data_IF_928853382177
#
_entry.id   IF_928853382177
#
_cell.length_a   1.000
_cell.length_b   1.000
_cell.length_c   1.000
_cell.angle_alpha   90.00
_cell.angle_beta   90.00
_cell.angle_gamma   90.00
#
_symmetry.space_group_name_H-M   'P 1'
#
loop_
_entity.id
_entity.type
_entity.pdbx_description
1 polymer ?
#
# COMPACT_ATOMS: atom_id res chain seq x y z
N UNK A 1 11.83 -18.58 12.78
CA UNK A 1 12.76 -17.74 12.62
C UNK A 1 12.19 -16.49 12.80
N UNK A 2 12.47 -15.24 12.89
CA UNK A 2 12.00 -13.60 12.79
C UNK A 2 13.21 -12.76 12.20
N UNK A 3 12.57 -12.25 11.62
CA UNK A 3 13.70 -11.05 11.01
C UNK A 3 12.99 -10.13 11.45
N UNK A 4 13.40 -9.02 12.18
CA UNK A 4 13.05 -7.61 12.26
C UNK A 4 13.95 -6.54 11.74
N UNK A 5 13.93 -5.66 11.18
CA UNK A 5 14.83 -4.37 10.53
C UNK A 5 14.17 -3.16 10.17
N UNK A 6 14.91 -2.24 10.06
CA UNK A 6 14.83 -0.76 9.36
C UNK A 6 15.13 -0.36 8.14
N UNK A 7 14.53 0.21 7.43
CA UNK A 7 15.23 0.78 5.98
C UNK A 7 15.13 2.22 5.98
N UNK A 8 16.21 2.28 6.13
CA UNK A 8 16.51 4.06 6.18
C UNK A 8 16.34 4.78 4.34
N UNK A 9 16.11 5.78 4.29
CA UNK A 9 16.43 6.22 2.69
C UNK A 9 17.06 7.78 3.08
N UNK A 10 18.16 7.40 2.62
CA UNK A 10 19.22 8.26 2.31
C UNK A 10 19.29 9.25 1.52
N UNK A 11 18.61 8.98 0.96
CA UNK A 11 18.04 9.95 -0.89
C UNK A 11 17.75 11.34 -0.32
N UNK A 12 17.70 12.53 -1.52
CA UNK A 12 16.67 13.33 -1.42
C UNK A 12 15.00 13.21 -2.40
N UNK A 13 15.60 12.00 -2.56
CA UNK A 13 13.94 11.56 -3.55
C UNK A 13 13.52 10.61 -2.70
N UNK A 14 12.41 10.25 -2.72
CA UNK A 14 11.31 8.95 -2.79
C UNK A 14 11.89 7.78 -3.28
N UNK A 15 12.10 6.29 -2.98
CA UNK A 15 12.75 4.83 -3.37
C UNK A 15 11.55 3.95 -2.52
N UNK A 16 11.30 3.02 -3.60
CA UNK A 16 10.74 1.92 -3.46
C UNK A 16 11.91 0.92 -3.60
N UNK A 17 12.07 0.40 -1.68
CA UNK A 17 13.26 -0.70 -1.35
C UNK A 17 12.99 -2.07 -1.97
N UNK A 18 13.34 -2.77 -2.68
CA UNK A 18 13.50 -4.39 -2.31
C UNK A 18 14.88 -4.98 -1.32
N UNK A 19 14.70 -5.52 -0.60
CA UNK A 19 15.39 -5.97 0.10
C UNK A 19 15.16 -7.82 0.17
N UNK A 20 16.48 -8.36 0.11
CA UNK A 20 16.53 -9.34 0.39
C UNK A 20 17.19 -9.69 1.58
N UNK A 21 16.44 -10.83 2.31
CA UNK A 21 17.06 -11.30 3.56
C UNK A 21 16.70 -13.09 3.44
N UNK A 22 18.27 -13.14 3.98
CA UNK A 22 18.68 -14.60 3.71
C UNK A 22 19.26 -15.29 5.24
N UNK A 23 18.92 -16.28 5.80
CA UNK A 23 19.03 -17.12 6.52
C UNK A 23 19.62 -18.70 6.39
N UNK A 24 20.51 -18.70 7.02
CA UNK A 24 21.49 -20.00 6.56
C UNK A 24 20.69 -20.51 8.20
N UNK A 25 19.86 -22.08 8.10
CA UNK A 25 19.78 -22.87 9.25
C UNK A 25 20.12 -24.50 8.16
N UNK A 26 21.39 -25.16 9.59
CA UNK A 26 22.24 -25.98 8.54
C UNK A 26 22.85 -25.94 7.55
N UNK A 27 22.67 -26.82 6.59
CA UNK A 27 23.10 -26.51 5.18
C UNK A 27 22.27 -25.95 4.44
N UNK A 28 20.95 -25.50 4.87
CA UNK A 28 19.96 -24.82 3.59
C UNK A 28 20.24 -23.47 4.07
N UNK A 29 19.93 -22.89 2.97
CA UNK A 29 19.70 -21.15 3.05
C UNK A 29 18.43 -21.07 2.41
N UNK A 30 17.58 -20.01 3.68
CA UNK A 30 16.61 -19.81 3.13
C UNK A 30 16.27 -18.29 2.88
N UNK A 31 15.63 -17.98 1.93
CA UNK A 31 15.73 -16.55 1.54
C UNK A 31 14.69 -15.80 0.82
N UNK A 32 14.13 -14.59 1.58
CA UNK A 32 12.88 -14.43 1.33
C UNK A 32 13.26 -12.45 0.68
N UNK A 33 12.06 -12.42 -0.23
CA UNK A 33 12.06 -11.21 -0.86
C UNK A 33 11.09 -10.12 -0.17
N UNK A 34 11.64 -9.14 0.06
CA UNK A 34 10.51 -7.93 0.65
C UNK A 34 9.89 -6.59 -0.27
N UNK A 35 9.08 -6.51 -1.21
CA UNK A 35 9.21 -5.33 -1.40
C UNK A 35 8.45 -4.62 -0.74
N UNK A 36 8.87 -3.27 -0.48
CA UNK A 36 8.12 -2.61 1.00
C UNK A 36 7.67 -1.12 -0.14
N UNK A 37 6.50 -0.39 0.49
CA UNK A 37 5.68 0.89 0.27
C UNK A 37 7.23 1.67 -0.50
N UNK A 38 6.79 2.67 -0.96
CA UNK A 38 7.31 4.13 -1.13
C UNK A 38 8.47 4.92 0.22
N UNK A 39 9.20 4.96 0.08
CA UNK A 39 9.81 5.67 1.67
C UNK A 39 10.23 6.65 0.95
N UNK A 40 9.48 7.85 1.74
CA UNK A 40 9.74 9.37 1.32
C UNK A 40 11.23 9.34 1.56
N UNK A 41 11.88 10.75 0.91
CA UNK A 41 13.41 11.05 1.04
C UNK A 41 13.31 11.37 2.87
N UNK A 42 14.90 10.77 3.25
CA UNK A 42 14.92 11.22 4.35
C UNK A 42 14.18 10.53 5.62
N UNK A 43 13.22 9.54 5.55
CA UNK A 43 12.64 8.63 6.31
C UNK A 43 12.88 7.35 6.00
N UNK A 44 12.54 6.60 7.03
CA UNK A 44 12.46 5.58 7.35
C UNK A 44 11.74 4.52 7.75
N UNK A 45 11.70 2.94 7.82
CA UNK A 45 10.07 2.33 7.66
C UNK A 45 10.62 1.10 8.43
N UNK A 46 10.30 0.13 9.74
CA UNK A 46 10.60 -0.91 9.85
C UNK A 46 10.18 -1.86 9.11
N UNK A 47 10.25 -3.10 8.99
CA UNK A 47 9.44 -4.25 8.25
C UNK A 47 10.57 -5.85 9.13
N UNK A 48 8.97 -6.36 9.46
CA UNK A 48 9.53 -7.44 9.65
C UNK A 48 9.24 -8.48 8.93
N UNK A 49 9.71 -9.87 9.35
CA UNK A 49 9.94 -10.73 8.02
C UNK A 49 9.88 -12.71 8.91
N UNK A 50 9.29 -13.33 8.96
CA UNK A 50 9.35 -14.81 9.03
C UNK A 50 9.84 -15.83 8.71
N UNK A 51 9.99 -16.64 9.23
CA UNK A 51 10.55 -18.02 8.48
C UNK A 51 10.43 -18.55 8.92
N UNK A 52 9.50 -19.19 8.97
CA UNK A 52 8.77 -20.28 9.34
C UNK A 52 9.25 -22.24 9.28
N UNK A 53 10.57 -21.72 8.23
CA UNK A 53 10.73 -23.00 7.77
C UNK A 53 12.36 -23.34 8.36
N UNK A 54 12.72 -22.02 9.12
CA UNK A 54 13.70 -22.07 10.57
C UNK A 54 13.80 -22.93 11.78
N UNK A 55 14.34 -23.92 11.68
CA UNK A 55 13.72 -24.58 13.01
C UNK A 55 14.99 -25.08 13.48
N UNK A 56 16.53 -24.78 13.06
CA UNK A 56 17.24 -25.41 13.83
C UNK A 56 17.35 -24.31 14.66
N UNK A 57 18.58 -24.80 16.31
CA UNK A 57 19.03 -24.39 17.34
C UNK A 57 19.99 -22.57 16.73
N UNK A 58 20.68 -22.73 16.19
CA UNK A 58 21.82 -21.92 15.74
C UNK A 58 21.49 -21.12 14.20
N UNK A 59 20.26 -20.39 14.00
CA UNK A 59 20.53 -20.36 12.47
C UNK A 59 21.41 -18.44 12.36
N UNK A 60 21.82 -18.55 11.38
CA UNK A 60 22.95 -17.17 10.71
C UNK A 60 22.10 -16.16 9.62
N UNK A 61 21.84 -15.34 10.33
CA UNK A 61 21.03 -14.04 9.35
C UNK A 61 22.39 -13.56 8.90
N UNK A 62 21.96 -13.87 7.38
CA UNK A 62 23.17 -12.69 6.38
C UNK A 62 22.80 -11.37 6.25
N UNK A 63 23.82 -10.65 5.99
CA UNK A 63 24.06 -9.16 5.84
C UNK A 63 22.94 -9.10 4.80
N UNK A 64 21.68 -8.29 4.64
CA UNK A 64 20.70 -7.58 3.63
C UNK A 64 20.88 -7.25 2.58
N UNK A 65 20.96 -7.72 1.26
CA UNK A 65 20.54 -7.04 0.10
C UNK A 65 19.75 -6.02 -0.36
N UNK A 66 20.19 -4.67 -0.18
CA UNK A 66 19.06 -3.77 -0.93
C UNK A 66 19.34 -3.21 -2.44
N UNK A 67 17.97 -3.22 -3.07
CA UNK A 67 17.80 -2.83 -4.57
C UNK A 67 16.68 -1.81 -4.42
N UNK A 68 16.71 -0.83 -5.25
CA UNK A 68 15.55 0.52 -5.35
C UNK A 68 15.49 0.80 -6.08
N UNK A 69 14.25 1.33 -6.57
CA UNK A 69 13.53 2.09 -7.83
C UNK A 69 13.00 3.25 -7.45
N UNK A 70 13.56 4.44 -8.12
CA UNK A 70 13.39 5.74 -7.65
C UNK A 70 11.69 6.23 -7.94
N UNK A 71 11.01 6.33 -7.06
CA UNK A 71 9.78 6.88 -7.45
C UNK A 71 9.48 8.66 -7.16
N UNK A 72 8.07 8.71 -6.57
CA UNK A 72 7.68 9.92 -5.99
C UNK A 72 6.78 9.53 -4.94
N UNK A 73 7.12 10.49 -3.53
CA UNK A 73 6.38 10.00 -2.34
C UNK A 73 6.38 11.44 -1.37
N UNK A 74 5.92 12.33 -1.00
CA UNK A 74 6.31 13.44 -0.44
C UNK A 74 6.11 12.75 1.36
N UNK A 75 7.31 13.10 2.34
CA UNK A 75 7.01 12.80 3.62
C UNK A 75 5.20 13.49 4.10
N UNK A 76 5.08 12.45 4.62
CA UNK A 76 4.00 12.68 6.02
C UNK A 76 4.13 13.77 6.75
N UNK A 77 3.21 14.49 7.14
CA UNK A 77 3.17 15.60 7.55
C UNK A 77 2.64 15.28 9.09
N UNK A 78 2.91 14.36 9.72
CA UNK A 78 2.67 13.87 10.85
C UNK A 78 4.18 13.47 11.76
N UNK A 79 3.93 13.90 12.85
CA UNK A 79 5.07 14.09 13.80
C UNK A 79 4.58 13.10 14.97
N UNK A 80 5.75 12.20 15.35
CA UNK A 80 5.51 11.39 16.92
C UNK A 80 5.78 12.57 17.95
N UNK A 81 5.18 13.03 18.97
CA UNK A 81 5.12 13.76 20.16
C UNK A 81 6.16 13.38 21.31
N UNK A 82 7.44 13.22 21.08
CA UNK A 82 8.61 12.50 22.23
C UNK A 82 8.34 13.42 23.47
N UNK A 83 7.55 13.90 23.92
CA UNK A 83 7.16 14.35 25.63
C UNK A 83 7.03 13.01 26.33
N UNK A 84 6.45 13.78 27.82
CA UNK A 84 5.84 13.22 28.75
C UNK A 84 4.68 12.19 28.53
N UNK A 85 3.90 12.37 27.20
CA UNK A 85 2.91 11.48 26.79
C UNK A 85 3.61 10.10 25.95
N UNK A 86 4.45 9.68 25.45
CA UNK A 86 4.73 8.92 24.79
C UNK A 86 5.47 7.88 25.94
N UNK A 87 4.63 7.00 26.82
CA UNK A 87 4.78 6.13 27.96
C UNK A 87 4.73 4.58 27.82
N UNK A 88 5.86 3.75 27.97
CA UNK A 88 6.20 2.73 28.00
C UNK A 88 5.15 2.40 29.09
N UNK A 89 4.32 1.41 29.49
CA UNK A 89 3.83 0.87 30.39
C UNK A 89 4.17 -0.60 30.76
N UNK A 90 3.59 -1.01 32.19
CA UNK A 90 4.35 -2.15 33.11
C UNK A 90 3.71 -3.80 31.97
N UNK A 91 3.07 -3.54 31.54
CA UNK A 91 2.47 -4.92 30.57
C UNK A 91 3.16 -4.57 29.33
N UNK A 92 4.04 -3.61 28.89
CA UNK A 92 5.01 -3.73 28.04
C UNK A 92 4.03 -3.04 26.79
N UNK A 93 3.22 -2.31 26.55
CA UNK A 93 2.33 -1.45 25.61
C UNK A 93 2.87 0.11 25.58
N UNK A 94 2.99 0.34 24.62
CA UNK A 94 3.19 2.13 24.85
C UNK A 94 2.34 2.90 24.27
N UNK A 95 2.02 4.29 24.78
CA UNK A 95 0.70 5.20 24.16
C UNK A 95 1.45 6.68 24.00
N UNK A 96 1.05 7.08 22.76
CA UNK A 96 1.49 8.15 22.74
C UNK A 96 0.54 9.20 21.71
N UNK A 97 1.27 10.51 21.25
CA UNK A 97 0.77 11.13 20.49
C UNK A 97 1.10 11.84 18.97
N UNK A 98 0.28 11.71 18.06
CA UNK A 98 0.81 12.16 17.08
C UNK A 98 0.05 13.44 16.64
N UNK A 99 0.96 14.02 15.73
CA UNK A 99 0.30 16.06 15.48
C UNK A 99 0.43 15.57 13.75
N UNK A 100 -0.48 16.18 13.23
CA UNK A 100 -0.41 16.50 12.02
C UNK A 100 0.11 17.88 11.55
N UNK A 101 0.92 18.66 11.75
CA UNK A 101 2.15 19.52 11.56
C UNK A 101 2.19 20.02 10.08
N UNK A 102 1.33 19.71 9.24
CA UNK A 102 1.00 20.09 7.88
C UNK A 102 -0.09 20.75 7.74
N UNK A 103 -0.44 21.34 6.54
CA UNK A 103 -1.05 22.05 6.20
C UNK A 103 -2.89 20.99 5.25
N UNK A 104 -2.25 19.53 5.18
CA UNK A 104 -3.06 18.41 4.34
C UNK A 104 -3.79 17.80 5.75
N UNK A 105 -5.26 17.31 5.09
CA UNK A 105 -5.51 16.44 5.99
C UNK A 105 -5.19 15.12 5.62
N UNK A 106 -4.33 14.22 6.62
CA UNK A 106 -3.96 12.97 6.31
C UNK A 106 -4.88 11.67 6.59
N UNK A 107 -5.61 10.77 5.81
CA UNK A 107 -6.59 9.90 5.96
C UNK A 107 -5.31 8.62 5.76
N UNK A 108 -5.95 7.47 6.81
CA UNK A 108 -5.59 6.04 7.51
C UNK A 108 -4.33 6.33 7.82
N UNK A 109 -3.54 7.33 8.81
CA UNK A 109 -2.58 6.89 9.21
C UNK A 109 -2.42 5.89 9.92
N UNK A 110 -0.99 5.33 10.17
CA UNK A 110 -0.77 4.16 10.61
C UNK A 110 0.79 4.78 11.45
N UNK A 111 1.12 4.46 12.36
CA UNK A 111 2.78 4.95 13.29
C UNK A 111 2.91 3.21 13.62
N UNK A 112 4.08 2.91 12.79
CA UNK A 112 4.96 1.51 13.15
C UNK A 112 5.76 2.17 14.38
N UNK A 113 6.87 1.19 15.14
CA UNK A 113 7.49 1.17 15.83
C UNK A 113 8.16 -0.03 16.03
N UNK A 114 9.87 -0.27 16.82
CA UNK A 114 10.64 -0.94 16.65
C UNK A 114 10.44 -1.73 18.21
N UNK A 115 9.90 -2.54 18.64
CA UNK A 115 10.11 -2.94 20.45
C UNK A 115 11.59 -3.57 20.49
N UNK A 116 12.42 -3.17 21.29
CA UNK A 116 13.43 -3.68 21.54
C UNK A 116 13.60 -4.72 22.86
N UNK A 117 13.97 -5.39 23.00
CA UNK A 117 14.41 -6.21 24.04
C UNK A 117 16.11 -5.72 24.94
N UNK A 118 16.72 -6.82 25.46
CA UNK A 118 17.84 -6.60 26.04
C UNK A 118 18.87 -6.66 24.43
N UNK A 119 19.36 -5.54 23.60
CA UNK A 119 19.95 -5.93 22.29
C UNK A 119 19.50 -6.55 21.40
N UNK A 120 18.58 -6.97 21.73
CA UNK A 120 17.64 -7.51 19.85
C UNK A 120 16.37 -6.92 19.77
N UNK A 121 16.30 -7.05 18.80
CA UNK A 121 14.80 -6.19 18.13
C UNK A 121 13.66 -7.43 18.24
N UNK A 122 12.87 -7.41 18.99
CA UNK A 122 11.75 -8.46 19.44
C UNK A 122 10.80 -8.35 18.70
N UNK A 123 10.57 -7.29 18.15
CA UNK A 123 8.97 -6.63 17.65
C UNK A 123 9.06 -5.35 16.58
N UNK A 124 8.01 -5.51 15.81
CA UNK A 124 7.36 -4.30 15.35
C UNK A 124 5.60 -4.45 14.95
N UNK A 125 5.54 -3.09 16.34
CA UNK A 125 4.20 -2.56 16.30
C UNK A 125 3.54 -1.91 15.61
N UNK A 126 2.20 -1.50 15.36
CA UNK A 126 1.85 -0.59 15.09
C UNK A 126 0.30 -0.07 15.78
N UNK A 127 0.18 1.14 15.54
CA UNK A 127 -0.76 1.70 16.66
C UNK A 127 -2.07 0.39 15.98
N UNK A 128 -3.12 0.32 17.18
CA UNK A 128 -4.46 -0.04 17.42
C UNK A 128 -5.46 0.09 16.98
N UNK A 129 -5.94 1.74 17.11
CA UNK A 129 -6.74 2.74 16.76
C UNK A 129 -6.22 2.69 15.46
N UNK A 130 -7.81 2.29 14.76
CA UNK A 130 -8.33 2.54 13.16
C UNK A 130 -8.33 4.50 13.46
N UNK A 131 -7.35 5.26 12.61
CA UNK A 131 -7.85 6.34 12.43
C UNK A 131 -8.12 6.67 11.08
N UNK A 132 -9.23 7.16 11.31
CA UNK A 132 -9.65 7.57 9.61
C UNK A 132 -9.24 8.82 8.92
N UNK A 133 -8.92 9.77 9.84
CA UNK A 133 -8.32 10.70 9.15
C UNK A 133 -7.70 11.77 10.41
N UNK A 134 -6.45 12.41 10.07
CA UNK A 134 -6.03 14.09 11.03
C UNK A 134 -5.73 15.04 10.16
N UNK A 135 -6.64 16.21 10.43
CA UNK A 135 -6.70 16.87 10.42
C UNK A 135 -5.42 18.11 10.58
N UNK A 136 -5.33 19.44 9.38
CA UNK A 136 -4.13 19.93 9.90
C UNK A 136 -4.37 20.36 11.61
N UNK A 137 -3.22 20.65 12.40
CA UNK A 137 -2.98 20.84 13.44
C UNK A 137 -3.82 20.41 14.81
N UNK A 138 -4.38 18.67 14.14
CA UNK A 138 -4.98 17.93 14.54
C UNK A 138 -3.94 17.13 15.89
N UNK A 139 -4.19 16.78 16.94
CA UNK A 139 -3.39 15.76 18.02
C UNK A 139 -4.22 14.56 17.82
N UNK A 140 -3.93 13.50 18.04
CA UNK A 140 -4.40 12.29 18.07
C UNK A 140 -4.06 11.33 19.43
N UNK A 141 -4.15 10.50 20.18
CA UNK A 141 -3.74 9.61 21.02
C UNK A 141 -3.66 8.17 19.98
N UNK A 142 -2.47 7.25 20.55
CA UNK A 142 -2.23 6.00 19.67
C UNK A 142 -1.69 5.31 21.21
N UNK A 143 -2.15 3.72 20.91
CA UNK A 143 -1.43 3.08 21.39
C UNK A 143 -0.98 1.72 20.58
N UNK A 144 0.26 1.01 21.04
CA UNK A 144 0.66 -0.04 20.44
C UNK A 144 1.23 -1.39 21.39
N UNK A 145 0.39 -2.46 21.23
CA UNK A 145 1.32 -3.34 21.92
C UNK A 145 2.03 -4.47 21.16
N UNK A 146 3.05 -4.86 21.95
CA UNK A 146 3.86 -6.30 21.39
C UNK A 146 2.78 -7.52 21.31
N UNK A 147 3.50 -8.68 20.85
CA UNK A 147 3.13 -9.97 20.99
C UNK A 147 3.03 -9.81 22.49
N UNK A 148 1.88 -10.47 23.60
CA UNK A 148 2.04 -11.07 24.57
C UNK A 148 3.38 -11.76 25.10
N UNK A 149 3.66 -12.45 24.02
CA UNK A 149 4.60 -13.48 24.41
C UNK A 149 5.91 -13.17 25.08
N UNK A 150 6.38 -11.48 24.39
CA UNK A 150 7.71 -11.08 24.39
C UNK A 150 7.18 -9.98 25.80
N UNK A 151 5.93 -9.49 25.59
CA UNK A 151 5.82 -7.86 26.64
C UNK A 151 6.49 -7.87 27.67
N UNK A 152 6.58 -8.82 29.01
CA UNK A 152 8.10 -8.87 29.56
C UNK A 152 9.68 -8.52 29.34
N UNK A 153 10.09 -8.68 28.29
CA UNK A 153 11.11 -8.79 27.60
C UNK A 153 11.44 -7.20 26.73
N UNK A 154 10.24 -7.01 26.39
CA UNK A 154 9.99 -5.11 25.85
C UNK A 154 10.97 -4.43 26.95
N UNK A 155 12.31 -3.66 26.61
CA UNK A 155 13.11 -2.53 27.07
C UNK A 155 12.50 -1.46 26.86
N UNK A 156 12.31 -1.03 25.89
CA UNK A 156 11.62 0.60 25.04
C UNK A 156 11.60 0.38 23.39
N UNK A 157 10.78 1.26 22.93
CA UNK A 157 10.81 1.27 21.55
C UNK A 157 10.97 2.41 20.71
N UNK A 158 11.69 2.24 19.15
CA UNK A 158 12.57 3.14 18.87
C UNK A 158 12.17 3.14 17.59
N UNK A 159 12.49 3.83 16.53
CA UNK A 159 11.96 4.15 14.88
C UNK A 159 10.48 4.45 14.91
N UNK A 160 9.61 5.37 15.65
CA UNK A 160 8.22 5.39 15.31
C UNK A 160 8.23 6.28 14.28
N UNK A 161 7.60 5.44 13.57
CA UNK A 161 7.34 6.31 11.79
C UNK A 161 6.05 5.99 11.19
N UNK A 162 5.65 7.41 10.96
CA UNK A 162 4.26 7.64 10.93
C UNK A 162 4.05 7.58 8.99
N UNK A 163 3.26 6.20 9.09
CA UNK A 163 2.55 5.97 7.48
C UNK A 163 1.69 6.02 6.83
N UNK A 164 1.25 6.58 6.00
CA UNK A 164 -0.29 6.95 5.50
C UNK A 164 -0.53 5.19 4.64
N UNK A 165 -0.10 4.19 4.73
CA UNK A 165 -0.24 2.79 4.53
C UNK A 165 0.59 2.04 4.83
N UNK A 166 -0.09 1.11 5.48
CA UNK A 166 0.81 -0.16 5.72
C UNK A 166 0.23 -1.47 4.69
N UNK A 167 -0.18 -1.13 3.44
CA UNK A 167 -0.43 -1.94 2.37
C UNK A 167 0.64 -2.72 2.02
N UNK A 168 0.27 -4.09 2.19
CA UNK A 168 1.38 -5.00 2.02
C UNK A 168 1.01 -5.86 0.51
N UNK A 169 1.81 -5.67 -0.35
CA UNK A 169 2.04 -6.03 -1.54
C UNK A 169 1.89 -7.79 -1.47
N UNK A 170 1.01 -8.20 -2.53
CA UNK A 170 1.26 -9.94 -2.32
C UNK A 170 1.06 -9.86 -3.89
N UNK A 171 2.11 -11.18 -4.37
CA UNK A 171 1.85 -11.20 -5.87
C UNK A 171 1.69 -12.97 -5.75
N UNK A 172 0.83 -13.59 -6.36
CA UNK A 172 0.77 -15.01 -6.74
C UNK A 172 0.99 -15.48 -7.99
N UNK A 173 1.11 -16.57 -8.09
CA UNK A 173 0.31 -17.05 -9.89
C UNK A 173 -0.94 -17.70 -9.54
N UNK A 174 -1.39 -16.83 -10.77
CA UNK A 174 -3.30 -17.41 -11.15
C UNK A 174 -3.30 -17.58 -12.76
N UNK A 175 -3.87 -18.92 -13.52
CA UNK A 175 -4.44 -18.84 -14.64
C UNK A 175 -3.20 -19.03 -15.76
N UNK A 176 -1.48 -19.08 -14.97
CA UNK A 176 -0.65 -19.05 -15.55
C UNK A 176 0.43 -17.94 -15.59
N UNK A 177 -0.02 -16.67 -14.98
CA UNK A 177 0.58 -15.32 -14.82
C UNK A 177 0.43 -14.93 -13.48
N UNK A 178 1.01 -13.49 -13.40
CA UNK A 178 0.93 -12.94 -12.02
C UNK A 178 -0.39 -12.49 -11.33
N UNK A 179 -0.88 -12.35 -10.26
CA UNK A 179 -2.08 -11.64 -10.16
C UNK A 179 -1.30 -10.97 -8.74
N UNK A 180 -1.09 -9.90 -8.69
CA UNK A 180 -0.77 -8.65 -7.67
C UNK A 180 -2.40 -8.30 -6.98
N UNK A 181 -2.07 -8.01 -5.61
CA UNK A 181 -2.98 -8.00 -4.91
C UNK A 181 -2.55 -6.94 -3.22
N UNK A 182 -3.22 -6.41 -3.05
CA UNK A 182 -2.57 -5.92 -1.54
C UNK A 182 -3.67 -6.13 -0.24
N UNK A 183 -3.16 -6.00 0.80
CA UNK A 183 -3.82 -5.79 2.03
C UNK A 183 -3.45 -5.04 3.17
N UNK A 184 -4.56 -4.35 4.32
CA UNK A 184 -3.85 -3.68 4.61
C UNK A 184 -4.66 -4.68 6.24
N UNK A 185 -3.57 -5.20 7.32
CA UNK A 185 -4.27 -5.83 8.35
C UNK A 185 -3.50 -5.67 9.57
N UNK A 186 -4.12 -5.64 10.86
CA UNK A 186 -3.28 -5.57 12.12
C UNK A 186 -2.21 -7.38 11.97
N UNK A 187 -3.32 -8.69 11.13
CA UNK A 187 -2.87 -9.54 11.17
C UNK A 187 -1.74 -10.20 10.12
N UNK A 188 -1.23 -10.99 10.10
CA UNK A 188 -0.34 -11.48 9.11
C UNK A 188 -0.52 -11.97 8.52
N UNK A 189 -0.44 -12.59 7.17
CA UNK A 189 -0.95 -13.32 5.92
C UNK A 189 0.45 -13.18 4.95
N UNK A 190 0.43 -14.85 4.51
CA UNK A 190 1.72 -15.12 3.54
C UNK A 190 1.04 -16.60 2.90
N UNK A 191 1.73 -17.21 2.36
CA UNK A 191 1.43 -18.10 1.34
C UNK A 191 0.53 -18.12 0.66
N UNK A 192 0.41 -16.67 -0.07
CA UNK A 192 -1.02 -16.82 -0.70
C UNK A 192 -0.91 -17.71 -2.28
N UNK A 193 -2.07 -18.43 -2.74
CA UNK A 193 -2.28 -19.44 -3.76
C UNK A 193 -3.34 -19.38 -4.05
N UNK A 194 -3.51 -19.82 -5.76
CA UNK A 194 -4.72 -20.06 -5.70
C UNK A 194 -4.75 -21.79 -6.29
N UNK A 195 -6.20 -21.84 -6.52
CA UNK A 195 -6.20 -22.89 -6.65
C UNK A 195 -6.29 -23.45 -8.49
N UNK A 196 -5.95 -24.62 -9.07
CA UNK A 196 -5.80 -24.46 -10.54
C UNK A 196 -6.99 -23.78 -10.95
N UNK A 197 -7.98 -23.89 -10.91
CA UNK A 197 -9.15 -22.91 -11.45
C UNK A 197 -8.85 -21.23 -11.49
N UNK A 198 -8.20 -21.10 -10.82
CA UNK A 198 -7.94 -19.47 -10.44
C UNK A 198 -8.89 -19.22 -9.54
N UNK A 199 -10.26 -19.59 -8.89
CA UNK A 199 -10.96 -19.20 -8.59
C UNK A 199 -11.60 -18.83 -7.22
N UNK A 200 -10.45 -19.70 -6.28
CA UNK A 200 -10.35 -20.00 -4.55
C UNK A 200 -8.72 -19.38 -4.46
N UNK A 201 -8.56 -18.27 -3.65
CA UNK A 201 -7.26 -17.73 -3.11
C UNK A 201 -7.11 -18.59 -1.69
N UNK A 202 -6.25 -18.67 -1.67
CA UNK A 202 -5.77 -19.55 0.21
C UNK A 202 -4.89 -18.34 0.67
N UNK A 203 -4.85 -18.27 1.67
CA UNK A 203 -3.78 -17.75 2.35
C UNK A 203 -3.55 -17.99 3.99
N UNK A 204 -2.27 -18.12 4.55
CA UNK A 204 -2.08 -18.10 5.55
C UNK A 204 -2.18 -17.34 6.51
N UNK A 205 -3.27 -17.14 7.55
CA UNK A 205 -3.09 -15.83 8.59
C UNK A 205 -3.02 -16.26 9.85
N UNK A 206 -2.18 -15.02 10.65
CA UNK A 206 -0.88 -14.93 11.73
C UNK A 206 -1.63 -13.64 12.88
N UNK A 207 -3.07 -14.05 13.65
CA UNK A 207 -2.75 -12.86 14.40
C UNK A 207 -2.28 -13.19 15.68
N UNK A 208 -1.12 -12.92 16.31
CA UNK A 208 -1.03 -12.95 17.59
C UNK A 208 -0.75 -12.19 18.91
N UNK A 209 -1.90 -11.49 18.64
CA UNK A 209 -1.93 -10.33 19.37
C UNK A 209 -3.36 -10.54 20.32
N UNK A 210 -3.51 -9.99 21.55
CA UNK A 210 -4.32 -10.71 22.31
C UNK A 210 -5.91 -9.76 22.47
N UNK A 211 -5.87 -8.53 20.93
CA UNK A 211 -7.14 -8.28 20.88
C UNK A 211 -7.38 -8.29 19.76
N UNK A 212 -8.63 -7.87 19.58
CA UNK A 212 -9.23 -7.98 18.09
C UNK A 212 -8.79 -6.82 16.68
N UNK A 213 -8.67 -7.47 15.85
CA UNK A 213 -7.82 -6.70 14.73
C UNK A 213 -8.84 -6.09 13.32
N UNK A 214 -8.06 -6.44 12.72
CA UNK A 214 -9.17 -6.02 11.46
C UNK A 214 -7.73 -6.82 10.25
N UNK A 215 -8.60 -7.05 8.90
CA UNK A 215 -7.95 -7.51 7.48
C UNK A 215 -9.13 -6.66 6.44
N UNK A 216 -8.20 -5.61 5.87
CA UNK A 216 -9.04 -5.71 4.41
C UNK A 216 -7.94 -6.18 3.35
N UNK A 217 -8.72 -6.95 2.06
CA UNK A 217 -7.86 -7.30 1.07
C UNK A 217 -7.90 -6.39 0.06
N UNK A 218 -7.72 -6.01 -0.78
CA UNK A 218 -7.46 -4.92 -1.97
C UNK A 218 -7.31 -5.95 -3.37
N UNK A 219 -8.37 -6.42 -3.87
CA UNK A 219 -8.11 -7.31 -5.23
C UNK A 219 -8.49 -6.91 -6.65
N UNK A 220 -7.65 -6.68 -7.70
CA UNK A 220 -8.11 -6.03 -9.02
C UNK A 220 -8.94 -6.31 -9.54
N UNK A 221 -9.91 -6.16 -9.98
CA UNK A 221 -11.16 -6.20 -11.12
C UNK A 221 -11.16 -7.62 -11.81
N UNK A 222 -11.23 -8.63 -12.33
CA UNK A 222 -11.18 -8.92 -13.44
C UNK A 222 -12.84 -8.82 -14.02
N UNK A 223 -14.02 -8.64 -13.51
CA UNK A 223 -15.55 -8.15 -14.60
C UNK A 223 -16.01 -7.05 -13.97
N UNK A 224 -15.51 -7.09 -12.47
CA UNK A 224 -16.43 -6.50 -11.57
C UNK A 224 -17.34 -6.80 -10.99
N UNK A 225 -17.77 -8.19 -11.10
CA UNK A 225 -19.08 -8.92 -11.11
C UNK A 225 -18.99 -10.07 -9.55
N UNK A 226 -17.77 -10.10 -9.37
CA UNK A 226 -17.18 -10.77 -8.32
C UNK A 226 -18.08 -11.14 -6.94
N UNK A 227 -18.80 -11.74 -6.74
CA UNK A 227 -18.68 -12.40 -5.08
C UNK A 227 -18.10 -13.02 -4.15
N UNK A 228 -17.46 -12.42 -3.29
CA UNK A 228 -16.54 -13.40 -2.30
C UNK A 228 -17.50 -13.84 -1.13
N UNK A 229 -16.38 -15.25 -1.24
CA UNK A 229 -17.26 -15.48 0.18
C UNK A 229 -16.10 -15.88 1.07
N UNK A 230 -15.60 -15.49 2.31
CA UNK A 230 -14.54 -15.87 2.98
C UNK A 230 -14.58 -16.89 4.28
N UNK A 231 -13.98 -17.58 4.46
CA UNK A 231 -13.62 -19.03 5.49
C UNK A 231 -12.40 -18.68 6.08
N UNK A 232 -12.41 -19.14 7.34
CA UNK A 232 -11.22 -19.22 8.53
C UNK A 232 -11.27 -20.82 8.78
N UNK A 233 -10.09 -21.61 8.30
CA UNK A 233 -10.51 -22.54 8.43
C UNK A 233 -11.79 -23.84 8.26
N UNK A 234 -12.12 -23.06 7.47
CA UNK A 234 -13.42 -23.83 6.72
C UNK A 234 -14.44 -23.79 7.38
N UNK A 235 -14.09 -22.52 8.46
CA UNK A 235 -15.77 -21.65 8.93
C UNK A 235 -16.03 -20.51 7.99
N UNK A 236 -17.50 -20.28 8.24
CA UNK A 236 -18.06 -18.36 7.37
C UNK A 236 -17.34 -17.57 8.33
N UNK A 237 -16.66 -16.81 7.85
CA UNK A 237 -16.26 -15.25 8.46
C UNK A 237 -17.08 -14.42 7.89
N UNK A 238 -17.40 -13.16 8.71
CA UNK A 238 -18.65 -12.22 8.34
C UNK A 238 -17.61 -10.62 8.06
N UNK A 239 -17.64 -10.70 6.77
CA UNK A 239 -16.66 -9.58 6.22
C UNK A 239 -18.26 -9.02 5.36
N UNK A 240 -17.53 -7.83 5.08
CA UNK A 240 -18.10 -6.62 3.94
C UNK A 240 -17.16 -6.61 2.57
N UNK A 241 -17.47 -6.73 1.18
CA UNK A 241 -17.20 -6.29 0.25
C UNK A 241 -17.79 -4.84 -0.40
N UNK A 242 -16.98 -4.08 -1.11
CA UNK A 242 -16.99 -3.24 -1.79
C UNK A 242 -15.72 -2.46 -2.87
N UNK A 243 -15.84 -1.75 -3.71
CA UNK A 243 -15.68 -1.38 -4.92
C UNK A 243 -15.19 0.15 -3.96
N UNK A 244 -13.75 0.85 -4.85
CA UNK A 244 -13.42 1.63 -4.79
C UNK A 244 -13.70 2.75 -6.18
N UNK A 245 -12.78 3.31 -5.75
CA UNK A 245 -13.14 4.53 -7.15
C UNK A 245 -12.20 4.22 -8.00
N UNK A 246 -10.90 3.55 -7.98
CA UNK A 246 -10.10 3.28 -9.04
C UNK A 246 -10.53 1.53 -9.79
N UNK A 247 -11.58 1.20 -9.08
CA UNK A 247 -11.81 -0.29 -9.43
C UNK A 247 -11.55 -1.49 -9.15
N UNK A 248 -10.97 -1.20 -7.34
CA UNK A 248 -10.60 -2.56 -6.13
C UNK A 248 -11.29 -2.83 -5.88
N UNK A 249 -11.42 -4.14 -5.67
CA UNK A 249 -12.54 -4.79 -4.74
C UNK A 249 -11.88 -4.98 -3.58
N UNK A 250 -12.24 -4.23 -2.33
CA UNK A 250 -12.47 -4.69 -1.06
C UNK A 250 -12.91 -5.68 -0.13
N UNK A 251 -12.28 -6.43 0.81
CA UNK A 251 -13.19 -7.60 0.90
C UNK A 251 -12.14 -7.44 2.68
N UNK A 252 -13.01 -6.93 3.35
CA UNK A 252 -13.26 -6.49 4.65
C UNK A 252 -13.48 -7.09 5.63
N UNK A 253 -13.08 -7.53 7.13
CA UNK A 253 -13.35 -8.33 8.20
C UNK A 253 -12.80 -7.92 9.19
N UNK A 254 -12.86 -8.74 10.69
CA UNK A 254 -12.68 -8.50 12.08
C UNK A 254 -11.74 -9.76 12.21
N UNK A 255 -10.67 -9.85 12.83
CA UNK A 255 -9.50 -10.59 12.95
C UNK A 255 -9.10 -10.77 14.40
N UNK A 256 -9.53 -12.31 15.30
CA UNK A 256 -10.12 -12.98 16.59
C UNK A 256 -8.45 -12.62 17.56
N UNK A 257 -8.63 -12.07 18.43
CA UNK A 257 -7.05 -12.04 19.37
C UNK A 257 -6.38 -13.80 19.65
N UNK A 258 -4.98 -13.63 18.93
CA UNK A 258 -4.74 -15.02 18.94
C UNK A 258 -4.60 -16.03 17.97
N UNK A 259 -5.56 -15.87 16.97
CA UNK A 259 -5.92 -17.00 15.99
C UNK A 259 -5.22 -17.20 14.89
N UNK A 260 -5.12 -18.34 14.36
CA UNK A 260 -4.27 -18.84 13.30
C UNK A 260 -5.15 -19.31 12.56
N UNK A 261 -4.64 -19.77 10.76
CA UNK A 261 -5.39 -20.45 10.27
C UNK A 261 -5.41 -20.09 8.94
N UNK A 262 -6.32 -21.23 7.55
CA UNK A 262 -6.15 -20.78 6.46
C UNK A 262 -7.65 -19.88 6.06
N UNK A 263 -7.18 -18.42 5.58
CA UNK A 263 -8.40 -18.09 5.39
C UNK A 263 -8.28 -18.48 3.65
N UNK A 264 -9.63 -18.82 3.61
CA UNK A 264 -10.05 -18.94 2.15
C UNK A 264 -10.94 -18.10 1.40
N UNK A 265 -10.58 -17.11 0.25
CA UNK A 265 -11.55 -16.18 0.00
C UNK A 265 -12.08 -16.91 -1.80
N UNK A 266 -13.49 -17.21 -2.08
CA UNK A 266 -13.83 -17.92 -3.30
C UNK A 266 -14.26 -16.61 -3.96
N UNK A 267 -14.84 -16.94 -5.00
CA UNK A 267 -15.67 -16.07 -5.88
C UNK A 267 -14.97 -15.60 -6.81
N UNK A 268 -13.22 -15.66 -7.04
CA UNK A 268 -12.78 -15.05 -8.43
C UNK A 268 -13.10 -15.76 -9.67
N UNK A 269 -13.23 -14.67 -10.39
CA UNK A 269 -14.02 -15.37 -11.68
C UNK A 269 -12.14 -16.12 -12.82
N UNK A 270 -12.14 -16.35 -13.81
CA UNK A 270 -11.37 -17.15 -13.98
C UNK A 270 -10.61 -16.46 -15.49
N UNK A 271 -9.47 -16.39 -15.11
CA UNK A 271 -8.37 -15.19 -16.05
C UNK A 271 -7.55 -14.06 -15.20
N UNK A 272 -7.04 -13.63 -15.82
CA UNK A 272 -6.35 -12.44 -14.97
C UNK A 272 -6.99 -11.19 -15.21
N UNK A 273 -6.52 -10.07 -14.40
CA UNK A 273 -7.57 -8.59 -14.28
C UNK A 273 -7.14 -8.55 -15.86
N UNK A 274 -7.82 -7.80 -16.66
CA UNK A 274 -7.63 -6.81 -17.06
C UNK A 274 -6.18 -5.89 -16.86
N UNK A 275 -5.62 -5.85 -17.92
CA UNK A 275 -4.30 -4.69 -17.57
C UNK A 275 -5.27 -3.46 -16.88
N UNK A 276 -4.25 -2.89 -16.09
CA UNK A 276 -5.89 -2.07 -14.90
C UNK A 276 -4.93 -0.78 -16.12
N UNK A 277 -5.86 0.10 -16.68
CA UNK A 277 -5.44 0.91 -17.27
C UNK A 277 -5.33 1.77 -16.25
N UNK A 278 -3.63 3.02 -16.94
CA UNK A 278 -2.99 3.58 -15.68
C UNK A 278 -4.00 4.86 -15.42
N UNK A 279 -5.36 5.13 -16.49
CA UNK A 279 -6.16 6.16 -16.18
C UNK A 279 -7.66 5.48 -16.16
N UNK A 280 -8.45 6.22 -15.48
CA UNK A 280 -9.74 5.72 -14.81
C UNK A 280 -10.13 5.93 -15.92
N UNK A 281 -11.24 4.96 -15.96
CA UNK A 281 -12.35 4.56 -17.52
C UNK A 281 -13.45 5.84 -17.59
N UNK A 282 -13.15 6.82 -16.61
CA UNK A 282 -14.41 8.08 -17.21
C UNK A 282 -13.86 8.89 -17.82
N UNK A 283 -12.26 9.12 -17.88
CA UNK A 283 -10.86 9.92 -18.29
C UNK A 283 -11.23 9.96 -19.74
N UNK A 284 -11.24 8.77 -19.98
CA UNK A 284 -11.59 7.57 -21.25
C UNK A 284 -12.53 8.18 -22.04
N UNK A 285 -13.71 7.47 -21.14
CA UNK A 285 -15.51 8.30 -21.65
C UNK A 285 -15.16 9.65 -21.85
N UNK A 286 -14.60 10.41 -21.11
CA UNK A 286 -14.99 11.97 -21.72
C UNK A 286 -13.52 12.40 -22.81
N UNK A 287 -12.76 11.81 -23.25
CA UNK A 287 -11.68 11.83 -24.38
C UNK A 287 -12.36 11.43 -25.67
N UNK A 288 -13.66 10.26 -25.86
CA UNK A 288 -14.26 9.61 -26.46
C UNK A 288 -15.57 10.92 -26.62
N UNK A 289 -16.55 11.52 -26.08
CA UNK A 289 -17.46 12.62 -26.01
C UNK A 289 -16.45 13.73 -26.03
N UNK A 290 -15.13 14.74 -25.77
CA UNK A 290 -14.02 15.10 -26.53
C UNK A 290 -14.10 15.20 -28.01
N UNK A 291 -13.57 14.00 -28.63
CA UNK A 291 -13.31 13.96 -29.90
C UNK A 291 -13.94 14.06 -30.91
N UNK A 292 -15.66 13.75 -30.12
CA UNK A 292 -16.72 13.74 -30.98
C UNK A 292 -17.51 14.70 -31.19
N UNK A 293 -16.58 15.80 -30.39
CA UNK A 293 -17.78 17.18 -30.34
C UNK A 293 -18.83 17.35 -29.54
N UNK A 294 -18.94 16.51 -28.51
CA UNK A 294 -20.31 15.68 -27.13
C UNK A 294 -19.92 17.25 -25.88
N UNK A 295 -18.40 17.13 -25.84
CA UNK A 295 -17.94 17.92 -24.60
C UNK A 295 -17.38 19.01 -25.00
N UNK A 296 -17.18 20.10 -24.61
CA UNK A 296 -16.26 21.13 -24.34
C UNK A 296 -14.83 21.09 -24.35
N UNK A 297 -13.69 21.73 -24.45
CA UNK A 297 -12.21 22.04 -24.21
C UNK A 297 -12.31 22.24 -23.08
N UNK A 298 -13.18 22.57 -21.79
CA UNK A 298 -12.63 22.82 -20.57
C UNK A 298 -13.38 21.53 -19.95
N UNK A 299 -14.37 20.92 -19.78
CA UNK A 299 -14.96 19.46 -19.72
C UNK A 299 -13.89 18.81 -19.77
N UNK A 300 -13.21 18.61 -20.67
CA UNK A 300 -12.56 17.50 -21.52
C UNK A 300 -11.16 17.63 -20.38
N UNK A 301 -10.73 18.97 -19.87
CA UNK A 301 -9.55 19.66 -19.37
C UNK A 301 -9.46 19.11 -17.98
N UNK A 302 -11.05 19.06 -17.58
CA UNK A 302 -11.57 18.46 -15.85
C UNK A 302 -10.75 17.22 -15.58
N UNK A 303 -11.00 16.20 -16.57
CA UNK A 303 -10.19 15.00 -16.72
C UNK A 303 -8.93 14.80 -16.69
N UNK A 304 -8.37 16.21 -17.63
CA UNK A 304 -6.46 16.18 -17.67
C UNK A 304 -6.00 16.46 -16.49
N UNK A 305 -6.77 17.33 -15.38
CA UNK A 305 -6.20 18.14 -14.26
C UNK A 305 -6.62 17.19 -13.03
N UNK A 306 -7.70 16.30 -12.96
CA UNK A 306 -7.56 15.14 -12.13
C UNK A 306 -6.46 14.13 -12.12
N UNK A 307 -5.87 13.67 -13.87
CA UNK A 307 -4.62 12.87 -13.64
C UNK A 307 -3.09 13.88 -13.35
N UNK A 308 -3.36 15.19 -12.99
CA UNK A 308 -2.29 15.36 -12.68
C UNK A 308 -2.62 15.93 -11.23
N UNK A 309 -3.57 16.49 -10.45
CA UNK A 309 -3.96 16.23 -9.27
C UNK A 309 -3.69 14.68 -8.65
N UNK A 310 -3.92 13.54 -9.11
CA UNK A 310 -3.41 12.22 -8.59
C UNK A 310 -2.08 11.64 -8.69
N UNK A 311 -1.49 12.72 -9.98
CA UNK A 311 -0.16 11.99 -9.79
C UNK A 311 0.04 10.93 -11.18
N UNK A 312 -1.04 11.01 -12.29
CA UNK A 312 -0.57 10.18 -13.10
C UNK A 312 -0.10 10.49 -14.01
N UNK A 313 -0.13 11.42 -14.38
CA UNK A 313 0.80 12.40 -14.92
C UNK A 313 1.76 13.65 -14.32
N UNK A 314 3.33 13.38 -14.76
CA UNK A 314 4.03 14.19 -13.48
C UNK A 314 4.52 15.37 -14.76
N UNK A 315 4.93 16.54 -14.32
CA UNK A 315 5.81 17.35 -15.14
C UNK A 315 6.67 17.99 -14.32
N UNK A 316 8.40 18.09 -14.66
CA UNK A 316 9.24 18.79 -13.56
C UNK A 316 8.98 20.36 -13.75
N UNK A 317 7.82 21.01 -14.44
CA UNK A 317 7.63 22.67 -13.89
C UNK A 317 6.44 23.10 -13.83
N UNK A 318 5.61 23.14 -13.20
CA UNK A 318 4.64 23.94 -12.58
C UNK A 318 4.58 25.20 -12.73
N UNK A 319 4.62 26.02 -13.53
CA UNK A 319 4.32 27.37 -13.73
C UNK A 319 2.83 27.64 -13.90
N UNK A 320 1.99 27.55 -12.60
CA UNK A 320 0.69 28.00 -12.18
C UNK A 320 0.57 29.33 -12.45
N UNK A 321 -0.27 29.74 -13.93
CA UNK A 321 -0.88 30.77 -14.06
C UNK A 321 -2.57 30.62 -14.00
N UNK A 322 -3.09 31.40 -13.22
CA UNK A 322 -4.57 31.15 -13.37
C UNK A 322 -5.15 31.33 -14.60
N UNK A 323 -6.51 31.02 -14.80
CA UNK A 323 -7.30 30.83 -15.26
C UNK A 323 -7.30 31.69 -17.32
N UNK A 324 -7.05 30.64 -18.12
CA UNK A 324 -7.66 31.26 -19.30
C UNK A 324 -8.59 30.43 -20.23
N UNK A 325 -8.97 31.08 -20.86
CA UNK A 325 -10.09 30.07 -22.29
C UNK A 325 -9.37 29.33 -23.49
N UNK A 326 -8.80 28.95 -22.46
CA UNK A 326 -7.52 27.75 -23.62
C UNK A 326 -8.42 26.93 -24.66
N UNK A 327 -7.94 26.95 -25.84
CA UNK A 327 -8.55 26.39 -27.12
C UNK A 327 -7.57 25.01 -27.52
N UNK A 328 -8.34 23.96 -26.93
CA UNK A 328 -7.38 22.90 -27.81
C UNK A 328 -7.10 22.62 -29.08
N UNK A 329 -5.48 22.34 -29.61
CA UNK A 329 -5.26 22.14 -30.81
C UNK A 329 -6.48 20.99 -31.63
N UNK A 330 -6.87 20.82 -32.75
CA UNK A 330 -7.88 20.46 -33.08
C UNK A 330 -7.21 18.81 -33.16
N UNK A 331 -5.93 19.02 -34.03
CA UNK A 331 -5.17 18.03 -34.21
C UNK A 331 -5.09 16.49 -32.90
N UNK A 332 -5.18 17.52 -31.59
CA UNK A 332 -5.20 16.61 -30.46
C UNK A 332 -6.40 15.55 -29.90
N UNK A 333 -7.47 15.62 -30.80
CA UNK A 333 -8.98 15.19 -30.75
C UNK A 333 -8.79 13.65 -31.53
N UNK A 334 -7.64 13.54 -32.58
CA UNK A 334 -7.67 12.26 -33.24
C UNK A 334 -6.87 11.92 -32.38
N UNK A 335 -6.29 12.06 -31.31
CA UNK A 335 -5.47 10.96 -30.55
C UNK A 335 -6.22 10.90 -29.55
N UNK A 336 -7.01 11.57 -29.05
CA UNK A 336 -7.87 11.41 -27.79
C UNK A 336 -8.86 9.83 -28.36
N UNK A 337 -9.31 10.35 -29.78
CA UNK A 337 -10.45 9.14 -30.76
C UNK A 337 -9.81 8.25 -30.80
N UNK A 338 -8.43 8.09 -30.68
CA UNK A 338 -7.24 6.98 -30.76
C UNK A 338 -7.25 6.44 -29.54
N UNK A 339 -7.02 6.95 -28.60
CA UNK A 339 -6.82 6.50 -26.96
C UNK A 339 -8.23 5.81 -26.44
N UNK A 340 -9.83 6.75 -26.69
CA UNK A 340 -10.75 5.83 -26.67
C UNK A 340 -11.45 4.80 -27.54
N UNK A 341 -10.95 5.05 -28.22
CA UNK A 341 -11.09 3.44 -29.28
C UNK A 341 -9.77 2.57 -29.41
N UNK A 342 -9.39 2.62 -28.36
CA UNK A 342 -7.88 1.23 -28.06
C UNK A 342 -7.06 1.01 -29.12
N UNK A 343 -6.86 2.69 -30.21
CA UNK A 343 -5.55 2.02 -30.49
C UNK A 343 -4.06 2.69 -30.59
N UNK A 344 -4.33 3.02 -29.27
CA UNK A 344 -3.08 3.51 -28.83
C UNK A 344 -3.14 3.06 -27.11
N UNK A 345 -1.88 3.27 -26.60
CA UNK A 345 -1.78 2.61 -25.07
C UNK A 345 -2.53 3.75 -24.11
N UNK A 346 -2.44 3.99 -22.80
CA UNK A 346 -2.09 4.50 -21.99
C UNK A 346 -0.97 5.29 -21.56
N UNK A 347 0.39 4.59 -21.97
CA UNK A 347 1.35 5.47 -21.79
C UNK A 347 1.80 6.32 -23.15
N UNK A 348 1.45 6.04 -24.34
CA UNK A 348 1.10 6.67 -25.21
C UNK A 348 0.07 8.23 -24.92
N UNK A 349 -0.77 7.90 -24.43
CA UNK A 349 -1.43 8.92 -24.11
C UNK A 349 -1.10 9.67 -22.99
N UNK A 350 -0.65 8.98 -22.11
CA UNK A 350 0.32 10.15 -20.74
C UNK A 350 1.28 10.67 -21.60
N UNK A 351 2.23 10.69 -22.32
CA UNK A 351 3.33 11.33 -22.77
C UNK A 351 2.78 12.20 -23.84
N UNK A 352 1.82 12.21 -24.18
CA UNK A 352 1.44 13.13 -25.15
C UNK A 352 0.77 14.15 -24.06
N UNK A 353 0.34 13.81 -23.15
CA UNK A 353 -0.79 15.38 -22.22
C UNK A 353 0.88 15.86 -21.36
N UNK A 354 1.86 14.97 -21.15
CA UNK A 354 3.32 15.65 -20.50
C UNK A 354 3.95 16.17 -21.75
N UNK A 355 3.98 16.21 -22.54
CA UNK A 355 4.32 17.04 -24.20
C UNK A 355 3.86 18.02 -24.27
N UNK A 356 2.40 17.95 -24.24
CA UNK A 356 1.80 19.14 -24.61
C UNK A 356 1.89 20.04 -23.52
N UNK A 357 1.94 19.53 -22.34
CA UNK A 357 2.32 20.60 -21.30
C UNK A 357 3.38 21.21 -21.62
N UNK A 358 4.86 20.31 -21.21
CA UNK A 358 6.37 20.57 -21.24
C UNK A 358 6.52 21.61 -22.28
N UNK A 359 5.36 21.36 -23.92
CA UNK A 359 5.35 22.70 -24.77
C UNK A 359 4.84 23.85 -24.62
N UNK A 360 4.48 23.91 -23.90
CA UNK A 360 3.26 25.22 -23.23
C UNK A 360 1.80 25.19 -24.24
N UNK A 361 1.81 23.76 -25.07
CA UNK A 361 0.67 24.00 -25.78
C UNK A 361 -0.94 23.49 -24.79
N UNK A 362 -0.89 23.46 -24.03
CA UNK A 362 -1.63 23.42 -22.52
C UNK A 362 -1.15 24.06 -21.25
N UNK A 363 -2.23 24.84 -20.64
CA UNK A 363 -1.79 24.95 -19.50
C UNK A 363 -2.76 24.70 -18.40
N UNK A 364 -1.91 23.99 -17.15
CA UNK A 364 -2.72 23.09 -16.21
C UNK A 364 -3.27 24.29 -15.11
#
# INVERSE_FOLDING_TARGET
>A
YTVGGNVKNQNDYAVIPTILVSVIDGENTFTKTILHVPIPPKTDIPFKIKFPEVTGDAPILLEAELKFVKTQKDPISIEILYDKTLIKHDDGHVTGRIHNNGNQTIFNPKILAIAHGNGTVLDIVNNIEYIDKIEPDQILEFSMYPDPSITDDVFFYSCFAPVDTTVVPVTTKKNGGDFDFRYDSGAWYSAAKFNEEGTTLTIRGYNSYPLETYANFEFPQISGKEKFNVTLNDKPVKFIQSVDDTGFWHVAFTVDPTSQGILKITGFEKGLPPEISKIPQWVKTNANWWSTDQISDSEFLEGIDFLFEKGIVVVTSKEMTAKSNWKLPSWIKITASWWSEDKISDDDFLNMIENLVKRKIIII
#
